data_IF_775796504554
#
_entry.id   IF_775796504554
#
_cell.length_a   1.000
_cell.length_b   1.000
_cell.length_c   1.000
_cell.angle_alpha   90.00
_cell.angle_beta   90.00
_cell.angle_gamma   90.00
#
_symmetry.space_group_name_H-M   'P 1'
#
loop_
_entity.id
_entity.type
_entity.pdbx_description
1 polymer ?
#
# COMPACT_ATOMS: atom_id res chain seq x y z
N UNK A 1 -88.59 6.62 -31.90
CA UNK A 1 -87.09 7.15 -30.78
C UNK A 1 -86.28 6.03 -30.54
N UNK A 2 -85.15 5.57 -32.07
CA UNK A 2 -83.61 5.37 -31.88
C UNK A 2 -82.60 6.33 -32.11
N UNK A 3 -82.09 7.00 -30.83
CA UNK A 3 -80.78 7.39 -31.02
C UNK A 3 -79.33 6.88 -31.27
N UNK A 4 -78.44 7.79 -32.76
CA UNK A 4 -78.04 7.19 -33.35
C UNK A 4 -76.68 7.67 -32.60
N UNK A 5 -75.67 7.11 -32.01
CA UNK A 5 -74.71 7.34 -31.33
C UNK A 5 -73.30 7.30 -31.76
N UNK A 6 -72.51 8.47 -32.36
CA UNK A 6 -71.50 8.62 -33.19
C UNK A 6 -70.44 8.27 -32.16
N UNK A 7 -69.23 7.43 -32.13
CA UNK A 7 -67.80 6.99 -31.76
C UNK A 7 -66.86 8.19 -32.05
N UNK A 8 -66.21 8.77 -30.92
CA UNK A 8 -64.60 9.49 -31.31
C UNK A 8 -63.84 8.37 -32.06
N UNK A 9 -63.14 9.09 -33.16
CA UNK A 9 -61.81 8.28 -33.08
C UNK A 9 -60.70 8.72 -32.31
N UNK A 10 -60.25 7.89 -31.36
CA UNK A 10 -58.94 8.49 -30.91
C UNK A 10 -57.81 7.94 -31.88
N UNK A 11 -57.03 8.89 -32.16
CA UNK A 11 -55.52 8.87 -32.98
C UNK A 11 -54.08 7.87 -31.57
N UNK A 12 -53.65 6.97 -31.86
CA UNK A 12 -52.93 6.98 -30.77
C UNK A 12 -51.41 7.45 -31.46
N UNK A 13 -51.30 8.45 -30.70
CA UNK A 13 -49.45 8.27 -30.77
C UNK A 13 -48.94 7.93 -30.06
N UNK A 14 -47.78 7.31 -30.99
CA UNK A 14 -46.73 6.45 -30.14
C UNK A 14 -45.38 6.49 -29.99
N UNK A 15 -45.05 6.86 -28.46
CA UNK A 15 -44.12 7.32 -28.24
C UNK A 15 -42.33 6.59 -28.40
N UNK A 16 -41.72 6.91 -29.29
CA UNK A 16 -40.22 6.29 -29.54
C UNK A 16 -39.44 6.60 -28.06
N UNK A 17 -38.94 6.11 -27.41
CA UNK A 17 -38.29 6.07 -26.47
C UNK A 17 -36.87 5.21 -26.62
N UNK A 18 -35.99 6.73 -27.33
CA UNK A 18 -34.60 6.32 -27.73
C UNK A 18 -33.94 6.68 -26.19
N UNK A 19 -33.44 5.26 -26.11
CA UNK A 19 -32.70 4.92 -24.97
C UNK A 19 -31.08 5.44 -24.93
N UNK A 20 -30.75 6.51 -24.96
CA UNK A 20 -29.42 6.67 -25.21
C UNK A 20 -28.17 6.05 -24.07
N UNK A 21 -27.48 5.62 -24.43
CA UNK A 21 -26.65 4.22 -24.00
C UNK A 21 -25.25 5.28 -23.69
N UNK A 22 -25.46 6.14 -22.54
CA UNK A 22 -24.16 6.73 -22.43
C UNK A 22 -23.41 5.56 -21.59
N UNK A 23 -21.98 5.51 -22.62
CA UNK A 23 -21.36 4.78 -22.59
C UNK A 23 -20.09 6.37 -21.32
N UNK A 24 -19.81 5.78 -20.30
CA UNK A 24 -19.03 6.33 -19.05
C UNK A 24 -17.37 5.79 -20.32
N UNK A 25 -16.74 6.61 -20.72
CA UNK A 25 -15.37 6.02 -21.12
C UNK A 25 -14.59 6.40 -19.85
N UNK A 26 -14.02 5.50 -19.25
CA UNK A 26 -13.02 4.99 -18.38
C UNK A 26 -11.89 6.06 -19.24
N UNK A 27 -12.13 7.75 -18.33
CA UNK A 27 -10.97 8.70 -18.70
C UNK A 27 -9.83 8.25 -17.89
N UNK A 28 -8.83 7.91 -18.23
CA UNK A 28 -7.27 8.47 -17.02
C UNK A 28 -7.66 9.32 -16.06
N UNK A 29 -7.28 8.63 -14.49
CA UNK A 29 -7.31 9.45 -13.27
C UNK A 29 -6.23 9.98 -13.03
N UNK A 30 -6.05 11.29 -12.96
CA UNK A 30 -4.58 11.95 -12.83
C UNK A 30 -4.81 12.21 -11.30
N UNK A 31 -4.22 11.37 -10.87
CA UNK A 31 -3.78 11.55 -9.01
C UNK A 31 -2.55 12.43 -8.47
N UNK A 32 -3.12 13.20 -8.09
CA UNK A 32 -1.44 13.45 -6.70
C UNK A 32 -1.80 13.18 -5.60
N UNK A 33 -0.35 12.02 -5.05
CA UNK A 33 -0.41 10.97 -4.32
C UNK A 33 0.76 12.25 -3.56
N UNK A 34 0.29 12.06 -1.81
CA UNK A 34 0.89 12.27 -1.04
C UNK A 34 1.43 11.09 0.29
N UNK A 35 2.29 10.53 0.80
CA UNK A 35 2.68 9.72 1.56
C UNK A 35 3.48 9.85 2.51
N UNK A 36 3.00 10.32 4.02
CA UNK A 36 3.54 10.88 5.16
C UNK A 36 3.99 9.55 5.97
N UNK A 37 5.13 9.43 6.23
CA UNK A 37 5.47 8.32 7.57
C UNK A 37 5.21 9.39 8.62
N UNK A 38 3.97 8.38 9.35
CA UNK A 38 2.88 8.89 10.52
C UNK A 38 4.27 8.45 12.14
N UNK A 39 5.14 7.64 11.91
CA UNK A 39 5.82 7.29 12.99
C UNK A 39 7.11 7.80 13.32
N UNK A 40 7.17 7.87 14.90
CA UNK A 40 7.92 8.03 15.85
C UNK A 40 9.83 8.29 14.93
N UNK A 41 10.05 6.81 14.77
CA UNK A 41 11.61 6.27 14.60
C UNK A 41 11.55 5.50 13.63
N UNK A 42 10.64 5.25 13.05
CA UNK A 42 10.64 4.02 11.64
C UNK A 42 10.89 4.73 10.36
N UNK A 43 11.76 4.35 9.51
CA UNK A 43 12.11 4.76 8.21
C UNK A 43 11.42 4.34 7.07
N UNK A 44 11.10 4.24 6.05
CA UNK A 44 11.21 3.13 5.24
C UNK A 44 11.62 3.66 3.83
N UNK A 45 12.40 2.68 3.84
CA UNK A 45 13.23 2.29 2.54
C UNK A 45 12.45 2.75 0.57
N UNK A 46 12.85 2.50 -0.14
CA UNK A 46 12.16 3.25 -1.48
C UNK A 46 10.85 3.40 -1.62
N UNK A 47 9.88 4.20 -1.66
CA UNK A 47 9.00 3.68 -2.02
C UNK A 47 8.49 3.14 -3.45
N UNK A 48 7.55 2.25 -3.41
CA UNK A 48 7.13 1.56 -4.84
C UNK A 48 5.28 2.42 -5.00
N UNK A 49 5.27 3.04 -5.68
CA UNK A 49 3.59 3.25 -6.16
C UNK A 49 3.20 2.30 -7.57
N UNK A 50 2.26 2.12 -7.44
CA UNK A 50 1.93 1.40 -8.38
C UNK A 50 0.05 1.33 -9.18
N UNK A 51 -0.38 2.26 -10.03
CA UNK A 51 -1.24 1.90 -10.21
C UNK A 51 -1.36 0.30 -11.35
N UNK A 52 -2.84 -0.60 -11.61
CA UNK A 52 -2.90 -1.43 -12.08
C UNK A 52 -4.14 -1.89 -11.79
N UNK A 53 -4.41 -2.91 -12.60
CA UNK A 53 -5.68 -4.17 -12.97
C UNK A 53 -5.99 -4.54 -11.75
N UNK A 54 -7.29 -4.77 -11.58
CA UNK A 54 -7.28 -5.79 -10.07
C UNK A 54 -6.99 -6.87 -10.00
N UNK A 55 -6.35 -7.52 -11.37
CA UNK A 55 -5.41 -9.15 -10.94
C UNK A 55 -4.20 -8.64 -10.63
N UNK A 56 -3.58 -7.59 -10.33
CA UNK A 56 -1.92 -7.41 -9.93
C UNK A 56 -2.36 -6.65 -8.31
N UNK A 57 -1.31 -7.73 -7.67
CA UNK A 57 -0.74 -7.51 -5.79
C UNK A 57 0.61 -6.96 -6.00
N UNK A 58 1.08 -6.31 -5.20
CA UNK A 58 2.28 -6.33 -4.90
C UNK A 58 2.31 -7.24 -3.41
N UNK A 59 1.68 -7.18 -2.85
CA UNK A 59 1.44 -8.10 -1.53
C UNK A 59 -0.04 -8.74 -1.36
N UNK A 60 -0.23 -9.71 -0.88
CA UNK A 60 -1.88 -9.97 -0.27
C UNK A 60 -1.71 -10.48 0.95
N UNK A 61 -2.37 -10.38 1.87
CA UNK A 61 -2.49 -11.05 3.29
C UNK A 61 -3.28 -12.28 3.33
N UNK A 62 -2.25 -13.25 4.32
CA UNK A 62 -2.85 -14.70 4.41
C UNK A 62 -2.40 -15.12 3.00
N UNK A 63 -1.68 -14.67 2.05
CA UNK A 63 -0.67 -15.61 1.55
C UNK A 63 1.23 -15.55 1.92
N UNK A 64 1.59 -16.42 0.87
CA UNK A 64 3.19 -16.37 1.06
C UNK A 64 3.51 -15.40 0.54
N UNK A 65 4.78 -14.72 0.96
CA UNK A 65 5.30 -13.52 0.26
C UNK A 65 6.10 -13.67 -1.25
N UNK A 66 5.93 -13.20 -2.19
CA UNK A 66 6.42 -13.71 -3.30
C UNK A 66 8.64 -13.22 -2.96
N UNK A 67 8.65 -14.00 -4.14
CA UNK A 67 10.29 -13.72 -3.96
C UNK A 67 10.75 -12.16 -4.23
N UNK A 68 9.64 -11.52 -4.63
CA UNK A 68 10.15 -9.85 -5.09
C UNK A 68 9.73 -9.33 -3.74
N UNK A 69 8.49 -9.51 -3.16
CA UNK A 69 8.46 -8.87 -1.70
C UNK A 69 9.24 -9.25 -0.72
N UNK A 70 9.63 -10.76 -0.30
CA UNK A 70 10.88 -10.93 0.45
C UNK A 70 11.94 -9.58 -0.29
N UNK A 71 12.39 -9.60 -0.98
CA UNK A 71 13.95 -8.85 -1.34
C UNK A 71 13.64 -7.49 -1.12
N UNK A 72 12.28 -7.01 -0.95
CA UNK A 72 11.91 -5.51 -0.53
C UNK A 72 11.24 -5.57 0.85
N UNK A 73 10.85 -6.55 1.48
CA UNK A 73 10.84 -6.24 2.70
C UNK A 73 12.09 -6.41 3.88
N UNK A 74 12.81 -7.57 3.62
CA UNK A 74 14.05 -7.88 4.13
C UNK A 74 15.49 -7.03 3.98
N UNK A 75 15.35 -5.81 2.77
CA UNK A 75 16.50 -5.68 2.16
C UNK A 75 16.05 -3.99 1.45
N UNK A 76 14.89 -3.43 1.46
CA UNK A 76 14.66 -2.83 0.55
C UNK A 76 14.65 -2.49 -1.04
N UNK A 77 14.72 -3.54 -1.79
CA UNK A 77 14.50 -3.59 -3.47
C UNK A 77 13.56 -3.66 -3.36
N UNK A 78 13.17 -2.09 -4.44
CA UNK A 78 12.17 -2.82 -4.97
C UNK A 78 12.05 -2.81 -6.51
N UNK A 79 13.24 -3.42 -6.95
CA UNK A 79 13.46 -3.56 -8.29
C UNK A 79 12.34 -4.71 -8.74
N UNK A 80 12.56 -6.07 -8.20
CA UNK A 80 11.64 -6.78 -8.45
C UNK A 80 10.22 -7.07 -8.49
N UNK A 81 9.56 -5.78 -7.30
CA UNK A 81 8.43 -5.56 -7.47
C UNK A 81 7.60 -4.89 -8.64
N UNK A 82 8.84 -4.06 -8.97
CA UNK A 82 8.18 -2.76 -9.97
C UNK A 82 8.37 -3.55 -11.51
N UNK A 83 9.23 -4.61 -11.80
CA UNK A 83 9.57 -5.23 -13.37
C UNK A 83 8.21 -5.93 -12.82
N UNK A 84 7.58 -6.78 -12.39
CA UNK A 84 6.54 -7.71 -12.23
C UNK A 84 5.41 -6.70 -12.38
N UNK A 85 4.94 -5.40 -11.66
CA UNK A 85 4.07 -4.77 -11.80
C UNK A 85 4.01 -4.31 -13.28
N UNK A 86 5.32 -3.52 -13.90
CA UNK A 86 5.12 -2.99 -15.27
C UNK A 86 4.77 -3.96 -16.10
N UNK A 87 5.31 -5.33 -16.23
CA UNK A 87 5.31 -6.57 -17.08
C UNK A 87 3.98 -6.92 -17.05
N UNK A 88 2.86 -6.42 -15.52
CA UNK A 88 1.66 -6.72 -16.20
C UNK A 88 1.01 -5.37 -16.16
N UNK A 89 1.70 -4.53 -16.97
CA UNK A 89 1.22 -2.74 -17.48
C UNK A 89 0.47 -2.02 -16.95
N UNK A 90 1.08 -2.34 -15.33
CA UNK A 90 0.86 -1.06 -14.29
C UNK A 90 1.95 0.12 -14.95
N UNK A 91 1.23 1.24 -14.37
CA UNK A 91 2.02 2.20 -14.22
C UNK A 91 2.96 2.51 -12.87
N UNK A 92 4.49 2.50 -13.21
CA UNK A 92 5.22 2.43 -11.73
C UNK A 92 5.19 3.76 -11.29
N UNK A 93 5.34 4.16 -9.90
CA UNK A 93 6.11 5.16 -9.71
C UNK A 93 7.53 4.58 -8.55
N UNK A 94 8.75 5.05 -8.45
CA UNK A 94 10.00 4.54 -8.30
C UNK A 94 10.42 5.27 -7.17
N UNK A 95 10.23 5.32 -5.81
CA UNK A 95 11.41 6.32 -5.49
C UNK A 95 10.65 7.36 -5.38
N UNK A 96 9.59 7.82 -5.10
CA UNK A 96 9.34 9.72 -4.90
C UNK A 96 9.84 10.13 -4.13
N UNK A 97 10.28 9.23 -2.77
CA UNK A 97 11.44 10.09 -1.68
C UNK A 97 12.72 10.43 -1.82
N UNK A 98 13.44 9.79 -3.08
CA UNK A 98 14.51 9.44 -3.63
C UNK A 98 15.57 9.48 -2.46
N UNK A 99 15.04 8.16 -1.67
CA UNK A 99 15.82 7.53 -0.77
C UNK A 99 15.08 7.04 0.07
N UNK A 100 15.31 7.12 1.86
CA UNK A 100 14.67 6.93 2.61
C UNK A 100 13.69 8.15 3.02
N UNK A 101 12.31 7.25 3.11
CA UNK A 101 11.72 8.94 3.64
C UNK A 101 11.40 8.70 5.41
N UNK A 102 11.88 9.44 5.91
CA UNK A 102 12.36 10.07 7.12
C UNK A 102 10.64 10.12 8.04
N UNK A 103 11.20 9.62 9.29
CA UNK A 103 9.83 9.61 9.99
C UNK A 103 9.28 11.12 10.33
N UNK A 104 8.05 11.39 10.19
CA UNK A 104 7.37 12.86 10.33
C UNK A 104 7.42 13.32 8.93
N UNK A 105 8.09 13.15 7.33
CA UNK A 105 8.31 13.92 6.38
C UNK A 105 7.46 13.00 5.56
N UNK A 106 6.48 13.69 4.14
CA UNK A 106 6.09 13.09 3.44
C UNK A 106 6.48 13.33 1.83
N UNK A 107 6.55 12.03 1.10
CA UNK A 107 7.06 11.96 -0.25
C UNK A 107 5.71 11.73 -0.79
N UNK A 108 5.74 13.20 -2.10
CA UNK A 108 4.63 13.15 -3.14
C UNK A 108 4.93 13.31 -4.58
N UNK A 109 3.93 12.35 -5.49
CA UNK A 109 4.14 12.52 -6.84
C UNK A 109 3.01 12.75 -7.50
N UNK A 110 2.63 12.38 -8.76
CA UNK A 110 1.63 12.70 -9.59
C UNK A 110 1.74 11.17 -10.50
N UNK A 111 0.63 10.79 -10.67
CA UNK A 111 0.43 9.37 -11.76
C UNK A 111 -0.65 9.52 -12.53
N UNK A 112 -0.83 9.65 -13.80
CA UNK A 112 -1.33 9.42 -14.91
C UNK A 112 -1.54 7.74 -14.75
N UNK A 113 -3.31 7.44 -14.58
CA UNK A 113 -3.79 5.84 -14.26
C UNK A 113 -3.95 5.05 -15.79
N UNK A 114 -3.83 6.04 -16.45
CA UNK A 114 -4.88 5.29 -17.51
C UNK A 114 -5.95 4.34 -17.95
N UNK A 115 -6.51 3.23 -18.28
CA UNK A 115 -7.38 2.79 -17.58
C UNK A 115 -7.64 1.84 -16.39
N UNK A 116 -6.19 2.10 -15.64
CA UNK A 116 -5.96 1.36 -14.46
C UNK A 116 -7.01 2.19 -13.72
N UNK A 117 -7.92 1.04 -12.70
CA UNK A 117 -8.84 1.36 -11.28
C UNK A 117 -8.04 0.95 -10.04
N UNK A 118 -6.79 0.24 -10.08
CA UNK A 118 -6.34 0.16 -8.75
C UNK A 118 -5.06 0.67 -8.34
N UNK A 119 -4.75 1.21 -7.01
CA UNK A 119 -3.69 1.60 -6.45
C UNK A 119 -2.90 0.74 -4.95
N UNK A 120 -1.46 0.06 -5.52
CA UNK A 120 -0.59 -0.13 -4.53
C UNK A 120 0.41 0.41 -4.14
N UNK A 121 1.03 0.67 -3.06
CA UNK A 121 1.78 1.51 -2.33
C UNK A 121 2.74 0.35 -1.42
N UNK A 122 3.82 -0.24 -1.69
CA UNK A 122 4.85 -0.57 -0.23
C UNK A 122 6.12 -0.15 -0.16
N UNK A 123 6.98 -0.51 1.10
CA UNK A 123 7.97 0.49 1.08
C UNK A 123 8.30 -0.90 2.81
N UNK A 124 10.05 -1.45 2.77
CA UNK A 124 10.36 -1.83 3.74
C UNK A 124 10.23 -1.04 5.23
N UNK A 125 10.38 -1.37 5.93
CA UNK A 125 10.32 -0.37 7.62
C UNK A 125 11.35 -0.58 7.69
N UNK A 126 12.02 0.40 8.73
CA UNK A 126 13.32 0.13 9.11
C UNK A 126 13.51 0.61 10.66
N UNK A 127 14.11 0.24 11.55
CA UNK A 127 14.68 -1.59 11.33
C UNK A 127 13.28 -2.22 11.81
N UNK A 128 13.57 -3.73 10.60
CA UNK A 128 12.94 -4.69 11.05
C UNK A 128 13.45 -5.78 10.43
N UNK A 129 13.03 -6.56 10.61
CA UNK A 129 13.41 -8.07 10.00
C UNK A 129 13.10 -8.02 8.52
N UNK A 130 11.70 -8.41 8.58
CA UNK A 130 10.65 -8.43 7.24
C UNK A 130 9.50 -7.31 7.28
N UNK A 131 9.40 -6.15 7.84
CA UNK A 131 8.63 -5.59 8.13
C UNK A 131 7.97 -4.80 7.24
N UNK A 132 7.32 -4.19 6.53
CA UNK A 132 6.75 -3.49 5.32
C UNK A 132 5.48 -2.26 5.46
N UNK A 133 5.42 -1.27 5.09
CA UNK A 133 4.19 -0.65 4.85
C UNK A 133 3.32 -1.05 3.94
N UNK A 134 2.52 -1.00 3.80
CA UNK A 134 1.61 -1.83 2.48
C UNK A 134 -0.10 -1.13 2.20
N UNK A 135 -0.04 -0.50 1.29
CA UNK A 135 -1.77 -0.43 0.56
C UNK A 135 -1.76 -1.30 -0.60
N UNK A 136 -2.78 -2.75 -0.49
CA UNK A 136 -2.90 -3.67 -1.80
C UNK A 136 -4.06 -3.36 -2.05
N UNK A 137 -3.75 -2.97 -3.87
CA UNK A 137 -5.25 -3.28 -4.55
C UNK A 137 -6.12 -2.31 -4.31
N UNK A 138 -6.18 -1.22 -3.74
CA UNK A 138 -7.45 -0.27 -3.38
C UNK A 138 -7.86 0.43 -4.39
N UNK A 139 -9.17 0.54 -4.57
CA UNK A 139 -9.91 0.93 -5.97
C UNK A 139 -9.71 2.21 -5.52
N UNK A 140 -9.48 3.10 -6.84
CA UNK A 140 -9.58 4.27 -7.33
C UNK A 140 -10.55 4.97 -7.47
N UNK A 141 -11.21 6.20 -6.56
CA UNK A 141 -12.64 6.84 -6.81
C UNK A 141 -12.86 7.51 -7.98
N UNK A 142 -14.02 7.06 -9.04
CA UNK A 142 -14.57 7.80 -10.13
C UNK A 142 -14.58 9.53 -9.54
N UNK A 143 -15.26 9.50 -8.29
CA UNK A 143 -15.38 10.97 -7.74
C UNK A 143 -14.21 11.89 -7.57
N UNK A 144 -14.28 12.93 -8.05
CA UNK A 144 -12.72 13.76 -8.26
C UNK A 144 -12.86 14.86 -6.62
N UNK A 145 -11.72 14.26 -6.03
CA UNK A 145 -11.90 14.89 -4.74
C UNK A 145 -10.22 14.31 -3.77
N UNK A 146 -10.44 14.33 -2.57
CA UNK A 146 -9.26 14.40 -2.03
C UNK A 146 -9.86 13.07 -1.01
N UNK A 147 -8.99 11.96 -1.05
CA UNK A 147 -9.39 10.62 0.23
C UNK A 147 -8.04 9.92 0.75
N UNK A 148 -7.89 10.34 2.42
CA UNK A 148 -6.99 9.80 3.26
C UNK A 148 -7.42 8.44 3.51
N UNK A 149 -5.96 7.59 3.06
CA UNK A 149 -5.99 6.10 3.76
C UNK A 149 -5.14 6.27 4.75
N UNK A 150 -5.15 5.48 5.94
CA UNK A 150 -4.58 5.03 7.17
C UNK A 150 -3.52 3.51 6.65
N UNK A 151 -2.51 3.44 6.14
CA UNK A 151 -1.36 2.77 6.06
C UNK A 151 -1.12 1.94 7.21
N UNK A 152 -1.08 0.34 7.17
CA UNK A 152 -0.63 -0.35 8.59
C UNK A 152 0.41 -0.86 7.86
N UNK A 153 1.29 -1.29 8.76
CA UNK A 153 2.62 -2.37 8.85
C UNK A 153 2.29 -3.63 8.67
N UNK A 154 2.73 -4.74 7.71
CA UNK A 154 3.00 -6.05 7.78
C UNK A 154 4.42 -6.42 8.03
N UNK A 155 4.03 -7.67 7.87
CA UNK A 155 4.66 -9.23 8.16
C UNK A 155 4.76 -10.07 6.94
N UNK A 156 6.53 -10.29 5.96
CA UNK A 156 6.40 -10.71 5.30
C UNK A 156 6.30 -12.19 5.33
N UNK A 157 6.06 -12.80 6.87
CA UNK A 157 6.25 -13.92 7.30
C UNK A 157 7.03 -14.92 6.67
N UNK A 158 8.66 -14.14 6.11
CA UNK A 158 9.83 -14.82 5.90
C UNK A 158 10.94 -14.94 6.72
N UNK A 159 10.99 -13.82 7.72
CA UNK A 159 11.97 -14.00 8.89
C UNK A 159 11.53 -14.04 10.41
N UNK A 160 11.99 -14.62 11.25
CA UNK A 160 11.28 -14.37 12.47
C UNK A 160 11.85 -12.83 12.89
N UNK A 161 11.25 -12.22 13.04
CA UNK A 161 11.00 -11.01 14.10
C UNK A 161 12.20 -11.13 15.19
N UNK A 162 13.39 -11.30 15.36
CA UNK A 162 14.54 -11.72 16.14
C UNK A 162 14.48 -10.36 16.97
N UNK A 163 14.60 -9.25 16.12
CA UNK A 163 14.88 -7.98 16.36
C UNK A 163 16.77 -7.82 16.35
N UNK A 164 17.30 -9.06 15.73
CA UNK A 164 18.73 -8.72 15.93
C UNK A 164 19.89 -7.42 15.14
N UNK A 165 20.58 -7.18 15.06
CA UNK A 165 21.35 -6.18 14.30
C UNK A 165 21.79 -6.84 13.35
N UNK A 166 22.17 -8.04 13.33
CA UNK A 166 22.72 -8.85 12.54
C UNK A 166 22.17 -9.94 11.41
N UNK A 167 20.51 -9.42 11.46
CA UNK A 167 19.43 -10.03 10.35
C UNK A 167 18.39 -9.14 10.05
N UNK A 168 19.26 -7.62 10.32
CA UNK A 168 18.26 -6.37 9.80
C UNK A 168 19.48 -5.51 8.52
N UNK A 169 19.10 -4.63 8.01
CA UNK A 169 19.70 -3.58 7.43
C UNK A 169 19.79 -2.99 8.19
N UNK A 170 21.59 -2.45 8.36
CA UNK A 170 21.86 -1.54 9.48
C UNK A 170 22.77 -0.19 8.65
N UNK A 171 21.87 0.86 8.78
CA UNK A 171 22.31 1.35 7.86
C UNK A 171 22.90 2.86 8.92
N UNK A 172 23.83 4.21 8.59
CA UNK A 172 24.57 4.72 9.82
C UNK A 172 23.86 5.47 9.83
N UNK A 173 22.32 5.42 9.93
CA UNK A 173 21.56 6.49 10.95
C UNK A 173 20.88 5.94 11.99
N UNK A 174 20.73 4.54 12.32
CA UNK A 174 20.23 4.01 13.21
C UNK A 174 21.24 3.00 14.09
N UNK A 175 21.42 3.30 15.41
CA UNK A 175 22.12 2.54 16.18
C UNK A 175 21.51 1.59 16.92
N UNK A 176 21.92 -0.20 16.77
CA UNK A 176 21.59 -0.58 17.54
C UNK A 176 22.12 -0.71 18.47
N UNK A 177 21.64 -1.72 19.77
CA UNK A 177 22.68 -2.35 20.53
C UNK A 177 23.45 -3.68 19.70
N UNK A 178 24.06 -4.67 21.11
CA UNK A 178 24.73 -5.59 20.66
C UNK A 178 23.78 -7.08 21.66
N UNK A 179 24.18 -8.20 21.09
CA UNK A 179 23.89 -8.97 22.20
C UNK A 179 22.77 -9.75 22.67
N UNK A 180 21.59 -9.29 22.08
CA UNK A 180 20.09 -9.63 21.94
C UNK A 180 19.99 -10.72 21.90
N UNK A 181 19.27 -11.67 23.02
CA UNK A 181 19.50 -13.63 22.28
C UNK A 181 18.08 -13.96 21.12
N UNK A 182 17.25 -12.00 20.95
CA UNK A 182 16.36 -12.97 19.74
C UNK A 182 14.82 -12.76 20.14
N UNK A 183 14.23 -12.15 19.98
CA UNK A 183 12.79 -12.00 20.47
C UNK A 183 11.71 -13.09 20.11
N UNK A 184 12.07 -13.37 18.34
CA UNK A 184 11.24 -13.98 18.12
C UNK A 184 12.55 -15.47 17.41
N UNK A 185 12.35 -16.46 17.19
CA UNK A 185 13.68 -17.34 16.84
C UNK A 185 12.82 -18.67 15.98
N UNK A 186 12.10 -18.09 15.91
CA UNK A 186 11.23 -19.09 14.74
C UNK A 186 10.19 -18.76 13.92
N UNK A 187 10.18 -18.76 12.80
CA UNK A 187 8.89 -18.05 12.00
C UNK A 187 7.19 -18.82 12.51
N UNK A 188 6.42 -18.11 12.93
CA UNK A 188 5.29 -18.72 13.31
C UNK A 188 4.24 -19.09 12.74
N UNK A 189 4.46 -17.74 11.73
CA UNK A 189 3.30 -17.56 10.92
C UNK A 189 3.57 -17.18 9.62
N UNK A 190 3.95 -17.77 8.45
CA UNK A 190 4.75 -18.37 7.23
C UNK A 190 4.14 -17.08 6.12
N UNK A 191 2.42 -16.05 6.08
CA UNK A 191 1.86 -15.51 5.59
C UNK A 191 2.38 -14.41 5.73
N UNK A 192 1.72 -13.29 4.83
CA UNK A 192 1.92 -12.04 4.95
C UNK A 192 0.60 -11.75 6.04
N UNK A 193 0.87 -10.42 7.05
CA UNK A 193 0.02 -10.36 7.85
C UNK A 193 0.37 -8.87 8.66
N UNK A 194 -0.73 -8.40 9.41
CA UNK A 194 -0.35 -7.30 10.09
C UNK A 194 1.36 -7.17 11.30
N UNK A 195 1.66 -6.35 10.94
CA UNK A 195 3.24 -6.79 12.24
C UNK A 195 2.52 -5.97 13.12
N UNK A 196 3.29 -6.90 14.26
CA UNK A 196 2.63 -6.62 15.92
C UNK A 196 3.71 -5.15 16.02
N UNK A 197 4.67 -4.60 15.39
CA UNK A 197 5.45 -3.57 15.87
C UNK A 197 6.86 -4.50 16.63
N UNK A 198 7.96 -3.67 16.48
CA UNK A 198 9.01 -3.89 17.24
C UNK A 198 8.59 -3.70 18.53
N UNK A 199 8.99 -4.55 19.13
CA UNK A 199 8.90 -4.73 20.69
C UNK A 199 10.26 -4.10 21.55
N UNK A 200 11.29 -4.43 21.02
CA UNK A 200 12.83 -3.83 21.75
C UNK A 200 12.73 -4.16 23.28
N UNK A 201 14.39 -3.89 23.61
CA UNK A 201 14.24 -3.62 25.16
C UNK A 201 15.05 -2.14 25.57
N UNK A 202 15.64 -2.03 26.62
CA UNK A 202 16.35 -1.11 27.08
C UNK A 202 18.02 -1.44 27.14
N UNK A 203 18.52 -2.84 26.97
CA UNK A 203 19.77 -3.05 27.50
C UNK A 203 20.55 -2.90 26.28
N UNK A 204 21.08 -2.11 25.83
CA UNK A 204 22.27 -1.94 24.64
C UNK A 204 23.25 -2.82 24.41
N UNK A 205 23.52 -3.52 25.75
CA UNK A 205 24.74 -4.78 25.59
C UNK A 205 24.10 -6.28 25.80
N UNK A 206 22.98 -6.27 25.31
CA UNK A 206 22.36 -8.08 25.93
C UNK A 206 20.78 -7.76 25.92
N UNK A 207 19.89 -8.45 26.32
CA UNK A 207 18.26 -8.74 26.69
C UNK A 207 17.99 -9.71 25.53
N UNK A 208 16.72 -8.98 25.16
CA UNK A 208 16.13 -10.16 24.11
C UNK A 208 16.02 -9.26 22.45
N UNK A 209 16.43 -7.83 22.73
CA UNK A 209 16.48 -7.52 21.35
C UNK A 209 17.57 -6.11 21.32
N UNK A 210 18.26 -6.37 19.68
CA UNK A 210 18.98 -5.15 19.90
C UNK A 210 18.34 -3.58 19.47
N UNK A 211 16.97 -4.00 19.16
CA UNK A 211 16.41 -2.74 19.31
C UNK A 211 15.91 -2.00 20.26
N UNK A 212 16.07 -0.44 20.76
CA UNK A 212 15.87 0.41 21.78
C UNK A 212 14.40 0.37 21.53
N UNK A 213 13.45 -0.24 22.34
CA UNK A 213 12.14 0.16 23.00
C UNK A 213 11.81 1.67 22.59
N UNK A 214 11.81 1.81 23.15
CA UNK A 214 12.08 3.93 23.34
C UNK A 214 12.14 4.46 22.01
N UNK A 215 13.04 4.06 21.08
CA UNK A 215 12.96 4.81 19.47
C UNK A 215 12.31 4.14 18.77
N UNK A 216 11.82 2.91 18.61
CA UNK A 216 12.02 2.15 17.51
C UNK A 216 10.70 1.24 17.47
N UNK A 217 9.78 1.36 18.68
CA UNK A 217 8.80 0.76 18.78
C UNK A 217 7.63 1.57 17.76
N UNK A 218 6.51 0.69 17.70
CA UNK A 218 5.20 1.70 16.94
C UNK A 218 3.76 1.24 17.26
N UNK A 219 2.92 1.56 16.50
CA UNK A 219 1.39 1.24 16.65
C UNK A 219 1.27 1.29 15.05
N UNK A 220 0.12 0.67 14.95
CA UNK A 220 -0.58 1.08 13.60
C UNK A 220 -1.63 1.81 13.51
N UNK A 221 -1.74 2.59 12.67
CA UNK A 221 -1.19 3.00 11.12
C UNK A 221 0.23 3.65 11.19
N UNK A 222 0.97 3.22 10.36
CA UNK A 222 2.44 3.55 9.98
C UNK A 222 2.41 4.72 9.04
N UNK A 223 1.41 5.10 8.07
CA UNK A 223 1.60 6.41 7.23
C UNK A 223 0.34 6.43 6.95
N UNK A 224 -0.01 7.89 6.93
CA UNK A 224 -1.32 8.09 5.71
C UNK A 224 -0.66 8.58 4.83
N UNK A 225 -1.93 8.20 3.62
CA UNK A 225 -1.49 8.67 2.44
C UNK A 225 -2.48 9.52 2.06
N UNK A 226 -2.65 10.14 1.38
CA UNK A 226 -4.04 11.38 0.75
C UNK A 226 -3.38 11.20 -0.42
N UNK A 227 -4.78 10.86 -1.21
CA UNK A 227 -5.07 11.07 -2.80
C UNK A 227 -5.82 11.64 -3.21
N UNK A 228 -5.51 12.71 -4.50
CA UNK A 228 -6.41 13.38 -5.00
C UNK A 228 -6.36 13.72 -6.48
N UNK A 229 -7.98 12.89 -6.50
CA UNK A 229 -8.46 12.55 -8.08
C UNK A 229 -9.10 13.88 -8.56
N UNK A 230 -8.27 13.96 -9.61
CA UNK A 230 -8.67 15.52 -10.41
C UNK A 230 -9.39 15.49 -11.10
#
# INVERSE_FOLDING_TARGET
MKTTMHLPSVIKASLISTSILCSAGLQAAELDISVTNATKGIYFTPLLIAAHSADVHLFESGTNASAELKAMAEGGDISGLSSLASNAGAVVIENPASGILNPGVAATTSISTGNLDRLSVTAMLLPTNDGFVGLDSWVIPSTPGTYKIYLNSYDAGTEANDELAASMPNPPFITFGTGGTGVETTVTNDKVHIHPGNLGDTNPTGGVSDINSSAYRWLNPVAIMTVTVK
#
